data_IF_036227675080
#
_entry.id   IF_036227675080
#
_cell.length_a   1.000
_cell.length_b   1.000
_cell.length_c   1.000
_cell.angle_alpha   90.00
_cell.angle_beta   90.00
_cell.angle_gamma   90.00
#
_symmetry.space_group_name_H-M   'P 1'
#
loop_
_entity.id
_entity.type
_entity.pdbx_description
1 polymer ?
#
# COMPACT_ATOMS: atom_id res chain seq x y z
N UNK A 1 3.84 2.00 2.57
CA UNK A 1 3.76 2.00 2.05
C UNK A 1 2.91 3.56 1.47
N UNK A 2 2.85 4.90 1.54
CA UNK A 2 1.75 5.16 0.77
C UNK A 2 2.18 6.43 0.15
N UNK A 3 1.41 7.15 -1.17
CA UNK A 3 2.00 7.75 -1.58
C UNK A 3 2.39 9.46 -0.87
N UNK A 4 1.68 9.87 -0.08
CA UNK A 4 2.46 10.75 0.94
C UNK A 4 3.71 10.49 2.06
N UNK A 5 4.09 9.33 1.68
CA UNK A 5 5.66 8.84 2.06
C UNK A 5 6.66 8.81 0.61
N UNK A 6 5.88 9.63 -0.49
CA UNK A 6 7.00 9.71 -1.33
C UNK A 6 6.98 10.77 -1.92
N UNK A 7 8.21 11.05 -1.73
CA UNK A 7 8.64 13.14 -2.16
C UNK A 7 9.65 12.94 -3.15
N UNK A 8 9.24 14.09 -3.84
CA UNK A 8 10.08 14.47 -4.92
C UNK A 8 10.99 15.52 -4.69
N UNK A 9 12.27 15.31 -5.10
CA UNK A 9 13.83 16.52 -5.33
C UNK A 9 13.29 17.00 -6.31
N UNK A 10 13.61 18.58 -6.27
CA UNK A 10 14.27 19.32 -7.57
C UNK A 10 14.57 18.54 -8.52
N UNK A 11 15.01 17.85 -8.83
CA UNK A 11 15.27 17.09 -9.92
C UNK A 11 14.19 15.90 -10.33
N UNK A 12 12.90 15.93 -9.41
CA UNK A 12 12.13 14.95 -9.60
C UNK A 12 12.39 13.84 -9.38
N UNK A 13 13.67 13.44 -8.63
CA UNK A 13 13.62 12.00 -8.05
C UNK A 13 12.70 11.64 -7.02
N UNK A 14 12.82 10.48 -6.98
CA UNK A 14 11.59 10.06 -5.69
C UNK A 14 12.12 9.52 -5.04
N UNK A 15 12.32 10.05 -3.41
CA UNK A 15 12.95 9.67 -2.05
C UNK A 15 11.54 9.34 -1.45
N UNK A 16 12.06 8.06 -0.61
CA UNK A 16 10.83 7.31 0.49
C UNK A 16 11.17 8.22 1.99
N UNK A 17 10.19 8.72 2.49
CA UNK A 17 10.29 9.28 3.65
C UNK A 17 9.55 8.71 4.67
N UNK A 18 9.48 9.39 5.98
CA UNK A 18 8.17 8.92 7.09
C UNK A 18 8.49 7.01 7.22
N UNK A 19 9.70 6.84 7.87
CA UNK A 19 9.92 5.67 8.55
C UNK A 19 9.53 5.44 9.82
N UNK A 20 8.87 5.95 10.74
CA UNK A 20 8.02 6.24 11.64
C UNK A 20 7.24 4.66 11.83
N UNK A 21 7.18 4.02 10.88
CA UNK A 21 6.18 2.78 10.93
C UNK A 21 7.51 1.69 10.25
N UNK A 22 8.48 2.08 10.14
CA UNK A 22 9.63 0.85 9.35
C UNK A 22 10.10 -0.07 10.92
N UNK A 23 10.32 -1.26 10.31
CA UNK A 23 11.16 -2.35 11.43
C UNK A 23 12.26 -2.08 11.32
N UNK A 24 13.32 -1.89 12.01
CA UNK A 24 15.00 -2.23 11.90
C UNK A 24 15.32 -3.51 12.83
N UNK A 25 16.12 -3.83 11.73
CA UNK A 25 16.92 -5.15 12.77
C UNK A 25 15.75 -6.37 13.18
N UNK A 26 14.97 -6.52 12.34
CA UNK A 26 14.02 -7.68 12.98
C UNK A 26 12.67 -6.83 13.91
N UNK A 27 13.28 -5.63 14.78
CA UNK A 27 12.06 -5.25 15.61
C UNK A 27 10.52 -4.84 15.39
N UNK A 28 10.25 -5.07 16.11
CA UNK A 28 8.57 -5.09 15.64
C UNK A 28 7.76 -3.67 15.19
N UNK A 29 7.44 -3.15 13.90
CA UNK A 29 6.95 -1.59 14.14
C UNK A 29 5.27 -1.31 14.91
N UNK A 30 5.72 -0.46 15.52
CA UNK A 30 4.33 0.01 16.59
C UNK A 30 3.28 0.87 15.97
N UNK A 31 3.95 1.31 14.46
CA UNK A 31 2.99 2.17 14.05
C UNK A 31 2.16 1.17 13.01
N UNK A 32 0.81 1.19 13.07
CA UNK A 32 0.04 0.40 11.85
C UNK A 32 -0.41 1.51 11.09
N UNK A 33 -0.23 0.89 9.85
CA UNK A 33 -0.91 1.41 8.25
C UNK A 33 -1.93 1.68 7.99
N UNK A 34 -2.09 2.58 7.11
CA UNK A 34 -3.60 2.46 6.33
C UNK A 34 -4.17 1.28 6.17
N UNK A 35 -5.62 0.93 6.44
CA UNK A 35 -6.42 -0.06 6.18
C UNK A 35 -6.68 -0.39 4.70
N UNK A 36 -6.15 0.54 4.06
CA UNK A 36 -6.24 0.91 2.19
C UNK A 36 -5.42 0.73 1.64
N UNK A 37 -4.06 0.39 2.05
CA UNK A 37 -2.58 0.23 2.15
C UNK A 37 -1.43 -0.48 2.95
N UNK A 38 -2.16 -1.18 3.58
CA UNK A 38 -1.89 -2.23 4.31
C UNK A 38 -2.67 -3.90 4.65
N UNK A 39 -2.24 -4.58 4.71
CA UNK A 39 -2.67 -6.12 5.24
C UNK A 39 -2.85 -6.12 6.20
N UNK A 40 -3.45 -7.41 6.63
CA UNK A 40 -3.57 -7.08 8.09
C UNK A 40 -2.59 -8.30 8.32
N UNK A 41 -2.19 -8.24 10.04
CA UNK A 41 -0.71 -8.74 10.73
C UNK A 41 -1.49 -10.22 10.56
N UNK A 42 -2.20 -10.91 10.04
CA UNK A 42 -2.06 -12.76 10.09
C UNK A 42 -0.72 -13.07 9.16
N UNK A 43 -0.20 -11.78 8.69
CA UNK A 43 0.75 -12.03 8.47
C UNK A 43 2.04 -11.73 9.63
N UNK A 44 2.69 -12.58 10.29
CA UNK A 44 3.41 -12.12 11.08
C UNK A 44 4.91 -11.46 10.64
N UNK A 45 5.21 -9.77 11.28
CA UNK A 45 6.24 -9.30 11.06
C UNK A 45 6.02 -8.38 9.61
N UNK A 46 6.51 -7.50 9.30
CA UNK A 46 7.14 -6.36 8.31
C UNK A 46 7.46 -7.46 7.22
N UNK A 47 6.55 -8.22 6.38
CA UNK A 47 7.59 -9.33 5.35
C UNK A 47 7.63 -8.32 4.00
N UNK A 48 8.49 -8.42 3.21
CA UNK A 48 8.68 -7.85 1.98
C UNK A 48 7.07 -7.62 1.50
N UNK A 49 6.26 -8.79 1.37
CA UNK A 49 5.16 -8.77 0.64
C UNK A 49 4.00 -8.00 0.61
N UNK A 50 4.11 -7.18 2.83
CA UNK A 50 3.55 -6.38 2.87
C UNK A 50 3.69 -5.08 2.11
N UNK A 51 5.31 -4.73 1.66
CA UNK A 51 5.77 -3.86 1.33
C UNK A 51 5.65 -3.91 -0.14
N UNK A 52 5.45 -4.69 -0.66
CA UNK A 52 4.91 -4.88 -2.38
C UNK A 52 3.48 -4.39 -2.15
N UNK A 53 3.13 -4.74 -1.74
CA UNK A 53 1.24 -4.59 -1.54
C UNK A 53 1.17 -3.24 -1.66
N UNK A 54 1.61 -2.91 -0.81
CA UNK A 54 1.55 -1.31 -0.01
C UNK A 54 1.81 -0.42 -1.45
N UNK A 55 3.14 -0.80 -2.28
CA UNK A 55 3.91 -0.41 -3.14
C UNK A 55 2.24 -0.32 -4.61
N UNK A 56 2.16 -1.51 -4.38
CA UNK A 56 0.87 -1.79 -5.94
C UNK A 56 -0.19 -0.89 -5.08
N UNK A 57 -0.93 -0.81 -4.22
CA UNK A 57 -1.68 0.48 -3.43
C UNK A 57 -1.10 1.57 -3.77
N UNK A 58 0.02 2.00 -3.66
CA UNK A 58 0.51 3.29 -3.92
C UNK A 58 0.64 3.54 -5.14
N UNK A 59 0.88 2.16 -6.24
CA UNK A 59 0.91 2.72 -8.00
C UNK A 59 -0.31 3.06 -8.49
N UNK A 60 -1.43 2.59 -8.01
CA UNK A 60 -2.62 2.14 -8.20
C UNK A 60 -3.20 4.03 -7.72
N UNK A 61 -2.87 4.30 -6.58
CA UNK A 61 -3.34 5.79 -6.20
C UNK A 61 -2.68 6.64 -6.63
N UNK A 62 -1.71 6.54 -7.98
CA UNK A 62 -0.81 7.81 -8.26
C UNK A 62 -1.34 7.44 -9.85
N UNK A 63 -1.71 6.78 -10.09
CA UNK A 63 -2.19 6.37 -11.69
C UNK A 63 -3.81 6.77 -11.53
N UNK A 64 -4.22 6.18 -10.74
CA UNK A 64 -6.19 6.47 -10.83
C UNK A 64 -6.47 8.15 -10.01
N UNK A 65 -5.23 8.77 -9.28
CA UNK A 65 -6.07 9.93 -8.46
C UNK A 65 -6.92 9.06 -7.26
N UNK A 66 -7.29 8.31 -7.07
CA UNK A 66 -8.57 7.44 -6.10
C UNK A 66 -7.65 6.17 -5.43
N UNK A 67 -8.31 6.41 -4.03
CA UNK A 67 -7.61 5.15 -3.21
C UNK A 67 -8.18 4.37 -3.45
N UNK A 68 -7.78 2.75 -3.40
CA UNK A 68 -8.44 1.29 -3.46
C UNK A 68 -9.84 1.38 -2.66
N UNK A 69 -10.43 1.13 -2.76
CA UNK A 69 -12.06 0.71 -2.60
C UNK A 69 -12.80 2.24 -2.24
N UNK A 70 -12.54 3.31 -2.81
CA UNK A 70 -12.65 4.59 -2.43
C UNK A 70 -14.09 4.60 -2.03
N UNK A 71 -15.19 4.04 -2.75
CA UNK A 71 -16.46 4.38 -1.86
C UNK A 71 -16.95 3.59 -0.63
N UNK A 72 -15.89 2.31 -0.42
CA UNK A 72 -16.36 1.44 0.55
C UNK A 72 -15.72 2.19 2.29
N UNK A 73 -16.57 1.68 3.19
CA UNK A 73 -16.35 2.10 4.04
C UNK A 73 -15.04 1.60 4.88
N UNK A 74 -13.56 2.54 5.17
CA UNK A 74 -12.77 2.20 5.64
C UNK A 74 -12.71 0.66 6.87
N UNK A 75 -13.90 0.62 7.14
CA UNK A 75 -14.17 -0.94 8.61
C UNK A 75 -14.34 -2.37 7.33
N UNK A 76 -14.57 -1.91 6.12
CA UNK A 76 -15.38 -2.98 5.54
C UNK A 76 -13.87 -3.56 4.50
N UNK A 77 -12.94 -2.29 4.00
CA UNK A 77 -11.86 -3.07 3.43
C UNK A 77 -10.80 -3.56 3.57
N UNK A 78 -10.86 -3.86 5.40
CA UNK A 78 -9.62 -5.13 5.60
C UNK A 78 -10.29 -6.56 5.25
N UNK A 79 -11.56 -6.68 5.90
CA UNK A 79 -11.93 -7.97 5.01
C UNK A 79 -12.04 -8.40 3.69
N UNK A 80 -12.16 -7.61 2.80
CA UNK A 80 -12.24 -7.78 1.43
C UNK A 80 -10.28 -8.00 1.32
N UNK A 81 -9.72 -7.35 1.17
CA UNK A 81 -8.55 -7.89 1.17
C UNK A 81 -8.07 -9.19 2.02
N UNK A 82 -8.61 -9.47 3.54
CA UNK A 82 -8.25 -10.53 4.02
C UNK A 82 -9.04 -12.03 3.06
N UNK A 83 -9.79 -11.98 2.67
CA UNK A 83 -10.64 -12.97 1.53
C UNK A 83 -10.37 -12.73 -0.05
N UNK A 84 -9.04 -11.98 -0.12
CA UNK A 84 -8.64 -12.09 -1.40
C UNK A 84 -8.85 -11.48 -2.12
N UNK A 85 -10.61 -10.66 -1.90
CA UNK A 85 -11.32 -10.16 -2.94
C UNK A 85 -10.94 -8.19 -3.60
N UNK A 86 -10.60 -8.42 -4.70
CA UNK A 86 -9.04 -7.07 -5.16
C UNK A 86 -10.07 -6.46 -6.34
N UNK A 87 -9.91 -4.99 -6.23
CA UNK A 87 -10.90 -3.90 -6.91
C UNK A 87 -10.49 -4.69 -8.61
N UNK A 88 -11.18 -4.73 -9.74
CA UNK A 88 -11.26 -4.67 -10.81
C UNK A 88 -9.74 -3.27 -11.26
N UNK A 89 -9.00 -3.99 -12.06
CA UNK A 89 -8.17 -3.83 -12.74
C UNK A 89 -7.77 -3.02 -13.93
N UNK A 90 -8.96 -3.93 -14.77
CA UNK A 90 -9.31 -3.36 -16.30
C UNK A 90 -9.35 -2.17 -16.61
N UNK A 91 -8.17 -1.72 -17.56
CA UNK A 91 -8.46 -0.18 -17.55
C UNK A 91 -8.15 0.58 -17.08
N UNK A 92 -6.87 0.62 -15.57
CA UNK A 92 -6.24 1.12 -14.57
C UNK A 92 -4.99 1.03 -15.95
N UNK A 93 -4.12 2.35 -15.42
CA UNK A 93 -2.48 2.53 -16.33
C UNK A 93 -1.84 1.21 -15.34
N UNK A 94 -0.78 0.68 -15.58
CA UNK A 94 -0.10 -0.17 -14.39
C UNK A 94 -0.72 -0.92 -14.02
N UNK A 95 -1.65 -1.52 -14.64
CA UNK A 95 -2.88 -2.57 -13.58
C UNK A 95 -2.24 -3.61 -13.09
N UNK A 96 -1.88 -4.45 -14.70
CA UNK A 96 -0.97 -5.96 -14.40
C UNK A 96 0.12 -5.66 -13.34
N UNK A 97 0.75 -5.03 -12.86
CA UNK A 97 1.83 -4.40 -12.45
C UNK A 97 1.72 -4.20 -10.90
N UNK A 98 0.04 -3.71 -10.43
CA UNK A 98 -0.34 -3.66 -9.12
C UNK A 98 -1.17 -5.16 -9.08
N UNK A 99 -1.50 -6.38 -10.05
CA UNK A 99 -1.83 -7.20 -9.32
C UNK A 99 -0.96 -8.09 -9.14
N UNK A 100 0.40 -8.15 -9.70
CA UNK A 100 1.64 -8.57 -9.15
C UNK A 100 2.37 -8.27 -8.07
N UNK A 101 1.83 -7.27 -7.11
CA UNK A 101 2.57 -6.76 -5.95
C UNK A 101 1.75 -7.39 -4.66
#
# INVERSE_FOLDING_TARGET
>A
MRPRSMLLDANLALKVADFGGSSLNGAASLVYGSKRFYLDRVWKDSTPCMNLFALGSTIYKIMTSTSPYKDVKSNEVQPLFNSKIFPDLSGVPCGELVERC
#
